data_IF_490068892031
#
_entry.id   IF_490068892031
#
_cell.length_a   1.000
_cell.length_b   1.000
_cell.length_c   1.000
_cell.angle_alpha   90.00
_cell.angle_beta   90.00
_cell.angle_gamma   90.00
#
_symmetry.space_group_name_H-M   'P 1'
#
loop_
_entity.id
_entity.type
_entity.pdbx_description
1 polymer ?
#
# COMPACT_ATOMS: atom_id res chain seq x y z
N UNK A 1 5.58 -7.33 -6.16
CA UNK A 1 5.43 -6.64 -6.42
C UNK A 1 4.72 -6.55 -8.11
N UNK A 2 5.41 -7.13 -8.89
CA UNK A 2 5.07 -8.15 -10.13
C UNK A 2 3.67 -8.07 -10.19
N UNK A 3 2.84 -9.28 -10.05
CA UNK A 3 1.32 -9.40 -9.71
C UNK A 3 0.62 -8.02 -9.40
N UNK A 4 0.61 -7.39 -8.50
CA UNK A 4 0.13 -6.02 -8.08
C UNK A 4 0.07 -4.80 -9.59
N UNK A 5 1.47 -4.94 -9.98
CA UNK A 5 1.31 -3.45 -11.52
C UNK A 5 0.68 -4.52 -12.32
N UNK A 6 0.71 -5.36 -12.44
CA UNK A 6 -0.34 -6.27 -13.45
C UNK A 6 -1.57 -6.09 -13.54
N UNK A 7 -2.16 -6.83 -12.06
CA UNK A 7 -3.37 -6.50 -12.15
C UNK A 7 -4.46 -5.46 -11.72
N UNK A 8 -3.44 -4.29 -11.65
CA UNK A 8 -3.82 -2.42 -11.74
C UNK A 8 -4.06 -2.30 -13.08
N UNK A 9 -2.88 -2.84 -13.75
CA UNK A 9 -2.46 -2.23 -15.55
C UNK A 9 -4.35 -3.03 -15.80
N UNK A 10 -3.91 -4.38 -15.62
CA UNK A 10 -4.91 -5.33 -16.34
C UNK A 10 -6.74 -4.66 -16.19
N UNK A 11 -6.71 -3.93 -14.75
CA UNK A 11 -7.77 -3.20 -14.34
C UNK A 11 -7.81 -1.60 -15.15
N UNK A 12 -7.15 -1.80 -16.14
CA UNK A 12 -7.29 -0.07 -16.58
C UNK A 12 -6.86 1.26 -15.91
N UNK A 13 -6.31 0.60 -14.35
CA UNK A 13 -5.88 2.02 -13.39
C UNK A 13 -4.85 2.33 -13.85
N UNK A 14 -4.22 3.84 -13.60
CA UNK A 14 -3.36 4.78 -13.59
C UNK A 14 -2.01 3.73 -13.03
N UNK A 15 -1.15 3.85 -13.61
CA UNK A 15 0.67 3.42 -12.73
C UNK A 15 0.62 3.87 -11.82
N UNK A 16 0.58 3.26 -10.69
CA UNK A 16 1.07 4.42 -9.07
C UNK A 16 3.20 4.01 -9.40
N UNK A 17 3.56 4.99 -8.69
CA UNK A 17 4.82 4.92 -8.37
C UNK A 17 5.01 3.65 -7.79
N UNK A 18 6.10 2.82 -7.59
CA UNK A 18 6.56 1.47 -6.79
C UNK A 18 7.99 2.66 -6.12
N UNK A 19 7.92 2.06 -4.80
CA UNK A 19 9.11 2.25 -3.95
C UNK A 19 9.14 3.49 -3.37
N UNK A 20 7.79 4.21 -3.13
CA UNK A 20 7.85 5.44 -3.45
C UNK A 20 8.20 5.66 -1.38
N UNK A 21 9.25 6.53 -1.62
CA UNK A 21 9.52 6.89 -0.08
C UNK A 21 8.35 8.60 0.16
N UNK A 22 7.83 8.68 1.34
CA UNK A 22 7.14 9.63 1.35
C UNK A 22 7.55 10.58 2.39
N UNK A 23 8.57 10.06 3.67
CA UNK A 23 9.37 10.22 4.36
C UNK A 23 10.50 10.23 4.34
N UNK A 24 11.94 10.87 3.54
CA UNK A 24 13.02 10.93 3.58
C UNK A 24 13.60 10.71 4.89
N UNK A 25 13.55 11.93 5.88
CA UNK A 25 14.20 11.62 7.00
C UNK A 25 14.17 10.55 7.49
N UNK A 26 13.25 9.47 7.50
CA UNK A 26 12.93 7.98 8.03
C UNK A 26 13.23 7.22 7.70
N UNK A 27 13.20 7.51 5.95
CA UNK A 27 13.69 6.69 5.02
C UNK A 27 12.19 5.67 4.97
N UNK A 28 11.39 6.08 5.00
CA UNK A 28 9.62 5.65 5.05
C UNK A 28 9.34 5.56 3.51
N UNK A 29 9.12 4.38 2.91
CA UNK A 29 8.44 4.15 1.82
C UNK A 29 7.39 2.89 1.50
N UNK A 30 6.47 3.10 0.59
CA UNK A 30 5.53 2.49 0.37
C UNK A 30 5.55 1.81 -0.84
N UNK A 31 5.31 0.25 -0.91
CA UNK A 31 5.91 -0.65 -1.91
C UNK A 31 5.25 0.22 -3.32
N UNK A 32 3.90 0.63 -3.33
CA UNK A 32 3.55 1.29 -4.39
C UNK A 32 2.44 2.93 -3.84
N UNK A 33 2.48 3.84 -4.79
CA UNK A 33 1.70 4.74 -4.24
C UNK A 33 1.18 5.34 -5.50
N UNK A 34 0.03 6.34 -5.13
CA UNK A 34 -0.79 7.70 -6.05
C UNK A 34 -0.11 8.63 -4.82
N UNK A 35 0.77 9.83 -5.45
CA UNK A 35 1.06 10.30 -4.63
C UNK A 35 0.57 11.84 -4.92
N UNK A 36 -0.63 12.09 -6.34
CA UNK A 36 -1.40 13.32 -6.23
C UNK A 36 -2.54 12.96 -5.45
N UNK A 37 -3.20 11.86 -5.13
CA UNK A 37 -4.14 11.22 -4.63
C UNK A 37 -3.99 10.55 -3.04
N UNK A 38 -2.87 11.10 -2.87
CA UNK A 38 -2.31 10.08 -1.51
C UNK A 38 -2.88 8.92 -0.83
N UNK A 39 -2.69 8.00 -1.92
CA UNK A 39 -2.78 6.74 -1.81
C UNK A 39 -1.36 5.47 -1.83
N UNK A 40 -1.32 5.07 -0.39
CA UNK A 40 -0.37 3.92 -0.32
C UNK A 40 -0.80 2.94 -0.29
N UNK A 41 -0.05 1.83 -0.95
CA UNK A 41 -0.33 0.94 -1.28
C UNK A 41 0.96 -0.31 -0.74
N UNK A 42 0.96 -0.98 0.05
CA UNK A 42 1.75 -1.96 0.65
C UNK A 42 1.02 -3.49 0.42
N UNK A 43 1.75 -4.46 0.36
CA UNK A 43 1.67 -6.18 0.51
C UNK A 43 2.59 -6.88 1.53
N UNK A 44 1.77 -7.19 2.07
CA UNK A 44 2.23 -7.63 3.75
C UNK A 44 2.65 -8.96 3.51
N UNK A 45 4.04 -9.16 3.18
CA UNK A 45 4.92 -10.65 2.83
C UNK A 45 4.78 -11.57 4.72
N UNK A 46 4.90 -12.62 4.30
CA UNK A 46 5.06 -13.04 5.65
C UNK A 46 3.41 -13.95 6.53
N UNK A 47 2.39 -13.66 5.75
CA UNK A 47 1.19 -14.29 6.24
C UNK A 47 0.70 -15.02 5.66
N UNK A 48 1.89 -16.22 5.07
CA UNK A 48 0.98 -17.62 4.80
C UNK A 48 1.76 -18.65 5.43
N UNK A 49 1.44 -19.88 4.95
CA UNK A 49 1.51 -21.41 6.02
C UNK A 49 3.09 -21.40 6.76
N UNK A 50 4.61 -20.30 5.69
CA UNK A 50 5.43 -21.14 5.26
C UNK A 50 6.51 -20.23 6.86
N UNK A 51 5.87 -19.55 7.76
CA UNK A 51 6.08 -18.57 8.85
C UNK A 51 7.82 -18.42 9.26
N UNK A 52 8.39 -18.20 7.81
CA UNK A 52 9.27 -17.18 7.88
C UNK A 52 9.53 -15.94 8.92
N UNK A 53 11.31 -15.92 9.32
CA UNK A 53 10.77 -14.48 10.30
C UNK A 53 10.81 -13.21 9.07
N UNK A 54 9.56 -12.92 8.93
CA UNK A 54 9.54 -11.26 8.60
C UNK A 54 10.14 -10.27 9.42
N UNK A 55 10.63 -9.40 9.22
CA UNK A 55 10.54 -7.90 10.01
C UNK A 55 9.19 -7.50 10.27
N UNK A 56 7.89 -8.01 10.00
CA UNK A 56 6.94 -7.89 10.32
C UNK A 56 6.52 -8.65 11.54
N UNK A 57 7.21 -9.63 11.83
CA UNK A 57 6.92 -10.75 13.11
C UNK A 57 7.84 -10.02 13.98
N UNK A 58 9.06 -9.09 14.20
CA UNK A 58 9.59 -8.83 15.38
C UNK A 58 9.07 -7.78 15.90
N UNK A 59 9.07 -7.93 17.24
CA UNK A 59 8.37 -6.70 18.19
C UNK A 59 8.65 -5.19 17.70
N UNK A 60 10.72 -5.29 17.42
CA UNK A 60 10.81 -3.93 16.90
C UNK A 60 10.19 -3.92 15.23
N UNK A 61 10.45 -4.65 14.33
CA UNK A 61 9.96 -4.34 13.21
C UNK A 61 8.24 -3.71 13.46
N UNK A 62 7.51 -4.85 13.98
CA UNK A 62 5.92 -4.12 14.00
C UNK A 62 6.00 -2.52 14.78
N UNK A 63 6.58 -2.32 15.82
CA UNK A 63 6.93 -0.93 16.13
C UNK A 63 7.14 -0.15 15.07
N UNK A 64 8.23 -0.13 14.01
CA UNK A 64 8.17 0.69 13.10
C UNK A 64 6.97 1.10 11.79
N UNK A 65 6.80 -0.44 11.51
CA UNK A 65 5.63 -0.27 10.43
C UNK A 65 4.16 0.71 11.25
N UNK A 66 3.87 0.29 13.21
CA UNK A 66 2.91 1.43 13.38
C UNK A 66 3.14 2.46 13.21
N UNK A 67 4.52 2.91 13.32
CA UNK A 67 5.17 4.85 13.59
C UNK A 67 4.61 4.71 11.55
N UNK A 68 5.35 4.35 11.32
CA UNK A 68 5.16 4.60 9.75
C UNK A 68 3.75 4.70 9.16
N UNK A 69 2.92 4.15 9.33
CA UNK A 69 1.35 3.83 9.00
C UNK A 69 0.88 5.24 9.80
N UNK A 70 1.05 4.89 11.09
CA UNK A 70 0.43 6.22 11.47
C UNK A 70 1.20 7.61 11.06
N UNK A 71 1.99 7.89 11.10
CA UNK A 71 2.67 9.35 10.27
C UNK A 71 1.74 9.38 8.87
N UNK A 72 2.23 7.95 8.19
CA UNK A 72 1.12 8.37 6.74
C UNK A 72 0.02 8.79 7.05
N UNK A 73 -0.97 8.23 7.94
CA UNK A 73 -2.14 8.50 7.88
C UNK A 73 -2.59 10.31 8.57
N UNK A 74 -1.38 10.84 9.29
CA UNK A 74 -1.12 11.84 9.85
C UNK A 74 -1.03 12.90 8.82
N UNK A 75 -0.28 12.58 8.06
CA UNK A 75 0.17 13.43 6.56
C UNK A 75 -1.30 13.51 5.69
N UNK A 76 -2.36 12.79 5.98
CA UNK A 76 -3.42 12.37 4.79
C UNK A 76 -3.47 11.29 3.87
N UNK A 77 -2.64 10.37 4.08
CA UNK A 77 -2.38 9.02 3.14
C UNK A 77 -3.81 8.09 3.73
N UNK A 78 -4.14 7.67 2.67
CA UNK A 78 -5.26 6.23 2.74
C UNK A 78 -4.04 5.31 2.29
N UNK A 79 -3.87 4.37 3.76
CA UNK A 79 -2.77 3.05 3.14
C UNK A 79 -3.58 2.18 3.04
N UNK A 80 -3.50 1.37 2.08
CA UNK A 80 -4.10 0.13 1.98
C UNK A 80 -2.83 -0.90 2.15
N UNK A 81 -3.21 -1.73 3.04
CA UNK A 81 -2.00 -2.54 3.07
C UNK A 81 -2.95 -4.34 2.60
N UNK A 82 -2.10 -4.89 2.09
CA UNK A 82 -2.89 -6.19 1.59
C UNK A 82 -1.97 -7.71 1.57
N UNK A 83 -2.59 -8.74 2.21
CA UNK A 83 -1.70 -10.01 2.18
C UNK A 83 -1.65 -10.76 0.44
N UNK A 84 -0.91 -11.10 0.26
CA UNK A 84 -0.75 -11.93 -1.13
C UNK A 84 -2.10 -12.18 -1.46
N UNK A 85 -3.09 -13.04 -0.40
CA UNK A 85 -3.84 -13.61 -0.95
C UNK A 85 -5.21 -12.81 -1.75
N UNK A 86 -5.28 -11.64 -1.56
CA UNK A 86 -6.00 -10.70 -1.76
C UNK A 86 -5.52 -9.85 -3.28
N UNK A 87 -4.40 -9.93 -3.70
CA UNK A 87 -3.84 -9.96 -4.38
C UNK A 87 -4.43 -11.04 -5.73
N UNK A 88 -4.70 -12.01 -5.52
CA UNK A 88 -5.26 -13.66 -6.19
C UNK A 88 -6.27 -13.04 -6.34
N UNK A 89 -7.23 -12.62 -5.43
CA UNK A 89 -8.59 -13.05 -5.63
C UNK A 89 -9.37 -11.79 -6.27
N UNK A 90 -8.21 -10.77 -6.75
CA UNK A 90 -8.79 -9.37 -7.32
C UNK A 90 -8.85 -8.39 -5.92
N UNK A 91 -9.15 -8.97 -4.82
CA UNK A 91 -9.50 -7.73 -3.63
C UNK A 91 -8.84 -6.13 -3.57
N UNK A 92 -7.71 -6.48 -3.75
CA UNK A 92 -6.43 -5.48 -3.78
C UNK A 92 -6.54 -4.21 -4.69
N UNK A 93 -6.92 -4.82 -5.52
CA UNK A 93 -7.55 -3.87 -7.29
C UNK A 93 -8.66 -3.33 -6.96
N UNK A 94 -9.92 -3.70 -6.78
CA UNK A 94 -10.83 -3.38 -6.26
C UNK A 94 -11.23 -2.24 -5.44
N UNK A 95 -10.42 -2.24 -4.16
CA UNK A 95 -10.31 -1.44 -2.91
C UNK A 95 -9.66 -0.13 -3.12
N UNK A 96 -7.95 -0.46 -4.34
CA UNK A 96 -7.37 0.70 -4.82
C UNK A 96 -8.25 1.45 -5.96
N UNK A 97 -8.92 0.68 -6.52
CA UNK A 97 -9.94 1.21 -7.56
C UNK A 97 -10.94 2.44 -7.00
N UNK A 98 -11.72 1.68 -5.86
CA UNK A 98 -12.37 2.59 -5.02
C UNK A 98 -11.90 4.19 -3.90
N UNK A 99 -11.00 3.28 -3.73
CA UNK A 99 -9.94 4.63 -3.10
C UNK A 99 -10.05 5.88 -4.17
N UNK A 100 -9.18 5.59 -5.41
CA UNK A 100 -8.95 6.46 -6.30
C UNK A 100 -10.06 6.99 -6.80
N UNK A 101 -11.09 6.54 -6.59
CA UNK A 101 -12.89 7.18 -7.19
C UNK A 101 -13.51 7.78 -6.17
N UNK A 102 -13.27 7.68 -4.76
CA UNK A 102 -13.55 8.61 -3.74
C UNK A 102 -12.47 9.87 -3.77
N UNK A 103 -11.41 9.42 -4.07
CA UNK A 103 -10.07 10.73 -3.72
C UNK A 103 -10.94 11.67 -5.31
N UNK A 104 -10.82 11.22 -6.50
CA UNK A 104 -11.32 12.13 -7.22
C UNK A 104 -12.48 12.91 -7.17
N UNK A 105 -13.64 12.59 -6.36
CA UNK A 105 -14.99 13.02 -6.00
C UNK A 105 -14.61 13.97 -4.93
N UNK A 106 -13.48 13.96 -3.85
CA UNK A 106 -13.15 15.07 -2.99
C UNK A 106 -12.81 16.29 -3.93
N UNK A 107 -11.80 15.80 -4.74
CA UNK A 107 -11.36 16.79 -5.41
C UNK A 107 -12.05 17.71 -6.50
N UNK A 108 -13.54 16.98 -6.48
CA UNK A 108 -14.00 18.01 -7.56
C UNK A 108 -15.23 18.49 -7.04
N UNK A 109 -15.68 18.07 -5.09
CA UNK A 109 -16.75 19.00 -5.10
C UNK A 109 -15.80 20.54 -4.24
#
# INVERSE_FOLDING_TARGET
>A
MRGLLFDLKAAKLPEPVTEFVFMEDRDFRFDAAYPDEKIAIEVEGGTGHGGGKSRHTTPEGFRRDCEKYNLAQSMGWNVQRFPPSMLRDGTAVAMVRRALEARRKEKAA
#
